data_IF_990058910902
#
_entry.id   IF_990058910902
#
_cell.length_a   1.000
_cell.length_b   1.000
_cell.length_c   1.000
_cell.angle_alpha   90.00
_cell.angle_beta   90.00
_cell.angle_gamma   90.00
#
_symmetry.space_group_name_H-M   'P 1'
#
loop_
_entity.id
_entity.type
_entity.pdbx_description
1 polymer ?
#
# COMPACT_ATOMS: atom_id res chain seq x y z
N UNK A 1 0.10 -5.62 -9.52
CA UNK A 1 0.35 -5.92 -7.59
C UNK A 1 -0.49 -7.03 -7.65
N UNK A 2 0.03 -8.18 -7.09
CA UNK A 2 -0.39 -9.64 -7.24
C UNK A 2 0.43 -9.97 -5.91
N UNK A 3 -0.20 -9.50 -4.25
CA UNK A 3 -0.06 -10.16 -3.47
C UNK A 3 -1.38 -10.90 -3.14
N UNK A 4 -2.05 -11.89 -3.71
CA UNK A 4 -3.13 -12.09 -4.01
C UNK A 4 -3.58 -12.97 -2.17
N UNK A 5 -2.42 -13.21 -1.60
CA UNK A 5 -2.72 -13.61 0.26
C UNK A 5 -1.73 -12.86 0.98
N UNK A 6 -1.88 -11.69 1.01
CA UNK A 6 -1.30 -10.40 2.13
C UNK A 6 -1.38 -10.65 3.53
N UNK A 7 -3.32 -10.50 3.58
CA UNK A 7 -3.63 -11.03 4.85
C UNK A 7 -2.96 -12.60 5.48
N UNK A 8 -3.05 -13.30 4.60
CA UNK A 8 -2.78 -15.01 5.22
C UNK A 8 -0.93 -14.91 5.51
N UNK A 9 -0.30 -14.16 4.85
CA UNK A 9 1.18 -13.84 5.30
C UNK A 9 0.94 -13.22 6.35
N UNK A 10 0.65 -12.25 6.72
CA UNK A 10 0.25 -11.24 7.52
C UNK A 10 -0.22 -11.90 9.10
N UNK A 11 -1.11 -13.21 8.84
CA UNK A 11 -1.60 -13.59 9.75
C UNK A 11 -0.78 -14.87 10.11
N UNK A 12 0.34 -15.52 9.45
CA UNK A 12 1.39 -16.24 9.73
C UNK A 12 2.42 -15.40 10.34
N UNK A 13 3.40 -14.43 9.91
CA UNK A 13 4.01 -13.37 10.54
C UNK A 13 3.25 -13.25 12.01
N UNK A 14 2.42 -13.68 12.06
CA UNK A 14 1.86 -12.63 13.88
C UNK A 14 1.95 -13.84 14.26
N UNK A 15 1.25 -15.03 13.91
CA UNK A 15 1.42 -16.09 14.73
C UNK A 15 3.07 -16.80 15.06
N UNK A 16 3.83 -16.63 14.25
CA UNK A 16 4.89 -17.14 14.58
C UNK A 16 5.68 -16.13 15.30
N UNK A 17 5.61 -14.68 15.39
CA UNK A 17 5.78 -13.71 16.75
C UNK A 17 5.23 -13.89 17.77
N UNK A 18 4.02 -14.56 17.79
CA UNK A 18 3.25 -14.91 19.49
C UNK A 18 3.90 -15.62 19.81
N UNK A 19 4.32 -17.20 19.25
CA UNK A 19 4.56 -18.19 19.34
C UNK A 19 5.96 -18.19 19.65
N UNK A 20 6.92 -17.02 19.95
CA UNK A 20 8.41 -16.76 19.67
C UNK A 20 9.47 -17.69 18.27
N UNK A 21 8.76 -18.05 17.00
CA UNK A 21 9.58 -18.73 16.48
C UNK A 21 10.70 -17.67 15.61
N UNK A 22 10.04 -16.33 15.74
CA UNK A 22 11.19 -15.44 15.03
C UNK A 22 10.58 -13.98 15.48
N UNK A 23 11.34 -13.05 15.71
CA UNK A 23 11.21 -11.34 15.77
C UNK A 23 10.43 -11.15 14.44
N UNK A 24 10.32 -9.81 15.08
CA UNK A 24 9.31 -9.03 13.25
C UNK A 24 10.63 -9.12 12.68
N UNK A 25 11.58 -8.32 12.91
CA UNK A 25 12.55 -7.92 12.01
C UNK A 25 13.06 -9.44 11.09
N UNK A 26 13.23 -10.65 11.82
CA UNK A 26 13.47 -12.14 10.88
C UNK A 26 12.92 -12.34 10.27
N UNK A 27 11.23 -12.07 10.34
CA UNK A 27 10.06 -12.27 9.76
C UNK A 27 9.88 -11.19 8.49
N UNK A 28 10.50 -9.95 8.66
CA UNK A 28 10.30 -8.99 7.56
C UNK A 28 11.55 -9.49 6.28
N UNK A 29 12.50 -10.24 7.02
CA UNK A 29 13.57 -10.26 6.03
C UNK A 29 13.56 -11.83 5.41
N UNK A 30 12.74 -12.57 5.44
CA UNK A 30 12.80 -13.72 5.51
C UNK A 30 11.78 -14.05 4.27
N UNK A 31 10.24 -13.12 4.71
CA UNK A 31 9.07 -13.38 4.18
C UNK A 31 8.90 -12.35 3.44
N UNK A 32 8.76 -10.92 3.17
CA UNK A 32 8.68 -9.95 2.86
C UNK A 32 9.83 -9.77 1.47
N UNK A 33 9.41 -9.43 0.45
CA UNK A 33 10.29 -9.22 -0.78
C UNK A 33 9.80 -7.89 -1.60
N UNK A 34 10.98 -6.88 -1.83
CA UNK A 34 10.42 -6.15 -2.75
C UNK A 34 10.29 -6.35 -3.95
N UNK A 35 9.79 -6.50 -4.91
CA UNK A 35 9.70 -7.08 -6.43
C UNK A 35 10.28 -5.44 -6.95
N UNK A 36 9.61 -4.34 -6.92
CA UNK A 36 9.58 -2.94 -7.98
C UNK A 36 9.51 -2.12 -6.97
N UNK A 37 10.58 -0.83 -7.56
CA UNK A 37 10.44 0.27 -7.05
C UNK A 37 9.96 0.91 -7.74
N UNK A 38 9.36 1.87 -7.32
CA UNK A 38 8.53 3.07 -8.48
C UNK A 38 9.03 4.41 -7.71
N UNK A 39 9.53 5.65 -8.45
CA UNK A 39 10.08 6.77 -7.54
C UNK A 39 9.17 7.64 -9.03
N UNK A 40 8.79 8.71 -8.35
CA UNK A 40 7.83 9.54 -8.65
C UNK A 40 8.27 10.50 -9.62
N UNK A 41 7.75 10.59 -11.11
CA UNK A 41 8.61 11.62 -12.21
C UNK A 41 8.03 13.03 -11.91
N UNK A 42 8.70 13.79 -11.66
CA UNK A 42 7.86 15.31 -11.56
C UNK A 42 6.94 15.79 -12.40
N UNK A 43 7.02 15.38 -13.47
CA UNK A 43 6.73 16.26 -15.02
C UNK A 43 5.26 15.41 -14.88
N UNK A 44 5.13 13.89 -14.66
CA UNK A 44 4.03 13.39 -14.53
C UNK A 44 3.03 13.75 -13.09
N UNK A 45 3.97 13.78 -12.20
CA UNK A 45 3.05 14.23 -10.82
C UNK A 45 2.29 15.54 -10.67
N UNK A 46 3.03 16.86 -11.18
CA UNK A 46 2.53 17.90 -11.54
C UNK A 46 1.29 17.85 -12.26
N UNK A 47 1.39 17.16 -13.44
CA UNK A 47 0.42 16.88 -14.31
C UNK A 47 -1.15 16.61 -13.45
N UNK A 48 -0.38 15.26 -12.83
CA UNK A 48 -2.08 14.34 -12.01
C UNK A 48 -2.29 15.31 -10.54
N UNK A 49 -1.83 16.22 -10.22
CA UNK A 49 -2.13 16.84 -9.06
C UNK A 49 -3.25 17.65 -9.41
N UNK A 50 -3.01 18.87 -10.41
CA UNK A 50 -4.00 19.96 -11.08
C UNK A 50 -5.42 18.66 -11.30
N UNK A 51 -5.41 17.86 -12.01
CA UNK A 51 -6.55 16.95 -12.52
C UNK A 51 -7.13 16.48 -11.19
N UNK A 52 -6.13 15.90 -9.84
CA UNK A 52 -6.70 15.55 -8.68
C UNK A 52 -7.11 16.63 -7.81
N UNK A 53 -7.01 17.88 -7.62
CA UNK A 53 -7.42 19.14 -7.53
C UNK A 53 -9.13 19.13 -8.01
N UNK A 54 -8.96 19.09 -9.41
CA UNK A 54 -10.04 19.23 -10.18
C UNK A 54 -11.32 18.55 -9.40
N UNK A 55 -10.60 16.79 -9.49
CA UNK A 55 -11.44 15.64 -9.04
C UNK A 55 -11.76 15.51 -7.74
N UNK A 56 -11.52 16.05 -6.61
CA UNK A 56 -11.60 16.86 -5.42
C UNK A 56 -13.11 17.68 -4.91
N UNK A 57 -12.71 18.24 -5.80
CA UNK A 57 -13.84 19.68 -5.85
C UNK A 57 -15.41 19.13 -6.47
N UNK A 58 -15.32 18.39 -7.73
CA UNK A 58 -15.79 17.38 -8.47
C UNK A 58 -16.79 16.60 -7.03
N UNK A 59 -15.89 15.85 -6.61
CA UNK A 59 -16.26 14.92 -5.86
C UNK A 59 -16.75 15.21 -4.71
N UNK A 60 -16.92 16.29 -4.27
CA UNK A 60 -17.27 16.85 -2.97
C UNK A 60 -18.76 17.41 -2.79
N UNK A 61 -19.10 17.78 -4.67
CA UNK A 61 -20.32 18.53 -4.96
C UNK A 61 -21.03 17.67 -5.27
N UNK A 62 -20.79 16.51 -5.46
CA UNK A 62 -21.60 14.85 -5.95
C UNK A 62 -21.90 14.84 -4.87
N UNK A 63 -20.86 13.85 -3.80
CA UNK A 63 -21.19 13.25 -2.81
C UNK A 63 -21.98 14.12 -1.95
N UNK A 64 -22.33 15.30 -1.77
CA UNK A 64 -23.59 16.26 -1.29
C UNK A 64 -24.56 16.04 -1.56
N UNK A 65 -24.68 15.20 -3.16
CA UNK A 65 -26.27 15.03 -3.83
C UNK A 65 -26.86 13.43 -3.62
N UNK A 66 -25.88 12.62 -3.32
CA UNK A 66 -25.88 11.06 -3.03
C UNK A 66 -25.18 10.31 -1.39
#
# INVERSE_FOLDING_TARGET
MDITEAGCHGTMILAGIGTGKFTLKEAIEKFIKIKDRFEPDKKIRERYKEKFDEYKEIYKLVSELY
#
